data_IF_574784273775
#
_entry.id   IF_574784273775
#
_cell.length_a   1.000
_cell.length_b   1.000
_cell.length_c   1.000
_cell.angle_alpha   90.00
_cell.angle_beta   90.00
_cell.angle_gamma   90.00
#
_symmetry.space_group_name_H-M   'P 1'
#
loop_
_entity.id
_entity.type
_entity.pdbx_description
1 polymer ?
#
# COMPACT_ATOMS: atom_id res chain seq x y z
N UNK A 1 -19.92 28.52 -39.55
CA UNK A 1 -19.49 29.90 -38.39
C UNK A 1 -19.89 29.05 -36.77
N UNK A 2 -20.92 29.10 -36.82
CA UNK A 2 -21.90 28.20 -35.72
C UNK A 2 -21.08 27.10 -35.07
N UNK A 3 -20.93 26.29 -36.32
CA UNK A 3 -20.61 24.78 -36.70
C UNK A 3 -19.26 24.14 -36.26
N UNK A 4 -18.28 25.36 -36.70
CA UNK A 4 -16.75 25.72 -36.01
C UNK A 4 -16.47 25.61 -35.00
N UNK A 5 -17.29 26.80 -34.19
CA UNK A 5 -17.39 26.98 -32.39
C UNK A 5 -17.83 25.85 -31.70
N UNK A 6 -18.36 25.02 -31.99
CA UNK A 6 -18.89 23.93 -31.44
C UNK A 6 -18.29 22.61 -31.23
N UNK A 7 -17.12 22.52 -32.79
CA UNK A 7 -16.55 21.59 -32.98
C UNK A 7 -15.09 21.94 -31.97
N UNK A 8 -15.02 22.81 -32.27
CA UNK A 8 -13.54 23.66 -31.61
C UNK A 8 -13.95 22.99 -29.38
N UNK A 9 -15.15 23.94 -29.10
CA UNK A 9 -15.56 23.77 -27.79
C UNK A 9 -15.56 22.03 -27.97
N UNK A 10 -16.07 21.11 -28.37
CA UNK A 10 -15.56 20.08 -27.70
C UNK A 10 -14.17 19.41 -27.89
N UNK A 11 -13.30 20.10 -28.47
CA UNK A 11 -11.91 19.31 -28.75
C UNK A 11 -11.29 20.20 -27.12
N UNK A 12 -11.56 21.09 -27.11
CA UNK A 12 -10.81 21.73 -25.65
C UNK A 12 -12.08 20.91 -24.26
N UNK A 13 -13.07 20.29 -24.46
CA UNK A 13 -13.15 19.55 -23.18
C UNK A 13 -12.65 17.88 -23.31
N UNK A 14 -11.84 17.39 -25.14
CA UNK A 14 -11.24 16.31 -24.39
C UNK A 14 -9.59 16.62 -24.13
N UNK A 15 -9.05 17.88 -24.43
CA UNK A 15 -7.63 17.78 -23.51
C UNK A 15 -7.83 17.86 -21.53
N UNK A 16 -8.84 17.99 -21.52
CA UNK A 16 -8.77 18.56 -19.59
C UNK A 16 -8.77 17.26 -18.91
N UNK A 17 -9.25 15.78 -19.56
CA UNK A 17 -8.91 15.10 -18.75
C UNK A 17 -7.65 14.27 -18.60
N UNK A 18 -6.53 14.74 -19.68
CA UNK A 18 -5.49 14.22 -19.22
C UNK A 18 -4.43 14.63 -18.13
N UNK A 19 -4.35 15.39 -17.60
CA UNK A 19 -3.84 15.58 -16.38
C UNK A 19 -4.03 15.11 -14.83
N UNK A 20 -4.56 13.79 -14.69
CA UNK A 20 -4.72 13.30 -13.67
C UNK A 20 -4.20 11.69 -13.56
N UNK A 21 -3.62 11.67 -14.74
CA UNK A 21 -3.22 9.86 -14.16
C UNK A 21 -1.76 10.17 -14.17
N UNK A 22 -1.08 10.87 -13.93
CA UNK A 22 0.28 11.09 -13.67
C UNK A 22 0.80 11.62 -11.93
N UNK A 23 1.74 11.23 -11.26
CA UNK A 23 2.00 11.83 -10.09
C UNK A 23 2.69 11.59 -9.09
N UNK A 24 3.09 12.16 -8.03
CA UNK A 24 3.57 11.43 -6.74
C UNK A 24 2.26 11.35 -5.89
N UNK A 25 2.24 10.85 -5.08
CA UNK A 25 1.19 10.67 -3.61
C UNK A 25 2.68 10.52 -2.75
N UNK A 26 1.96 10.93 -1.52
CA UNK A 26 3.27 10.41 -0.13
C UNK A 26 2.10 10.06 0.40
N UNK A 27 2.23 8.97 1.36
CA UNK A 27 1.45 8.19 2.23
C UNK A 27 2.50 8.36 3.44
N UNK A 28 1.92 8.87 4.83
CA UNK A 28 1.85 7.85 5.85
C UNK A 28 1.20 6.76 6.37
N UNK A 29 2.40 6.01 6.79
CA UNK A 29 1.59 4.69 7.46
C UNK A 29 2.47 4.86 8.47
N UNK A 30 1.45 4.80 9.36
CA UNK A 30 1.40 4.61 11.10
C UNK A 30 0.80 2.81 11.35
N UNK A 31 1.18 2.47 12.31
CA UNK A 31 1.45 1.18 12.53
C UNK A 31 0.71 1.36 14.38
N UNK A 32 -0.19 1.17 14.47
CA UNK A 32 -0.37 0.53 16.18
C UNK A 32 0.29 -0.79 16.91
N UNK A 33 1.09 -0.62 17.27
CA UNK A 33 2.09 -1.44 18.05
C UNK A 33 0.73 -1.98 18.91
N UNK A 34 -0.11 -1.43 19.83
CA UNK A 34 -0.66 -2.02 20.89
C UNK A 34 -1.73 -2.67 20.33
N UNK A 35 -2.31 -1.92 19.32
CA UNK A 35 -3.40 -3.30 18.69
C UNK A 35 -2.72 -4.36 18.21
N UNK A 36 -1.90 -4.10 17.22
CA UNK A 36 -1.25 -5.46 16.71
C UNK A 36 -1.25 -6.21 17.51
N UNK A 37 -0.09 -6.00 18.50
CA UNK A 37 0.17 -7.15 20.08
C UNK A 37 -0.86 -7.71 20.25
N UNK A 38 -2.01 -6.76 21.04
CA UNK A 38 -3.34 -7.51 21.76
C UNK A 38 -4.32 -8.48 20.71
N UNK A 39 -4.16 -8.09 19.25
CA UNK A 39 -4.90 -8.97 18.39
C UNK A 39 -4.15 -10.52 18.20
N UNK A 40 -3.19 -10.51 18.94
CA UNK A 40 -2.54 -11.67 18.69
C UNK A 40 -3.33 -12.96 19.85
N UNK A 41 -3.52 -14.41 18.92
CA UNK A 41 -4.46 -14.87 19.59
C UNK A 41 -3.17 -15.56 20.93
N UNK A 42 -2.67 -15.70 21.35
CA UNK A 42 -1.91 -16.59 22.27
C UNK A 42 -1.72 -15.08 23.52
N UNK A 43 -1.79 -13.94 23.47
CA UNK A 43 -1.71 -13.10 24.86
C UNK A 43 -3.13 -13.66 25.56
N UNK A 44 -2.83 -13.52 26.73
CA UNK A 44 -4.57 -13.33 27.70
C UNK A 44 -4.44 -12.30 28.43
N UNK A 45 -6.18 -11.86 28.78
CA UNK A 45 -5.95 -10.57 29.07
C UNK A 45 -5.59 -9.38 29.85
N UNK A 46 -4.99 -10.69 31.08
CA UNK A 46 -3.56 -10.01 31.78
C UNK A 46 -2.42 -9.24 30.83
N UNK A 47 -2.10 -10.08 29.86
CA UNK A 47 -0.87 -9.33 28.96
C UNK A 47 -0.93 -8.60 27.94
N UNK A 48 -2.46 -8.07 27.67
CA UNK A 48 -2.96 -7.62 26.50
C UNK A 48 -3.30 -6.04 27.69
N UNK A 49 -3.44 -6.18 28.58
CA UNK A 49 -3.89 -5.15 29.46
C UNK A 49 -2.34 -4.54 29.97
N UNK A 50 -1.32 -5.04 30.07
CA UNK A 50 0.24 -4.70 30.49
C UNK A 50 0.65 -4.32 29.37
N UNK A 51 0.07 -4.84 28.08
CA UNK A 51 0.97 -4.05 27.13
C UNK A 51 0.32 -2.75 26.60
N UNK A 52 -1.08 -2.70 26.61
CA UNK A 52 -1.66 -0.87 26.55
C UNK A 52 -1.07 -0.63 28.16
N UNK A 53 -0.96 -0.73 28.91
CA UNK A 53 0.13 -0.05 30.12
C UNK A 53 1.16 0.42 29.54
N UNK A 54 2.13 0.26 29.19
CA UNK A 54 3.71 -0.22 28.96
C UNK A 54 3.82 0.37 27.46
N UNK A 55 2.96 0.82 26.63
CA UNK A 55 3.26 1.32 25.24
C UNK A 55 3.15 2.59 25.19
N UNK A 56 1.75 3.15 26.14
CA UNK A 56 1.39 4.55 25.65
C UNK A 56 0.30 4.29 23.95
N UNK A 57 0.37 5.25 23.56
CA UNK A 57 -0.05 5.49 22.04
C UNK A 57 -0.07 4.43 21.21
N UNK A 58 1.36 3.57 21.48
CA UNK A 58 1.87 2.63 20.63
C UNK A 58 1.91 2.96 18.85
N UNK A 59 1.67 4.23 18.67
CA UNK A 59 2.10 4.04 17.25
C UNK A 59 3.38 4.85 16.68
N UNK A 60 3.77 3.88 15.43
CA UNK A 60 4.63 4.44 14.57
C UNK A 60 4.65 5.24 13.43
N UNK A 61 4.74 5.79 13.18
CA UNK A 61 4.70 6.59 11.61
C UNK A 61 6.17 6.33 10.36
N UNK A 62 5.64 6.14 9.79
CA UNK A 62 6.54 6.10 8.38
C UNK A 62 6.11 6.79 6.81
N UNK A 63 7.08 7.13 6.26
CA UNK A 63 6.73 7.76 5.39
C UNK A 63 7.15 7.15 3.88
N UNK A 64 5.91 6.83 2.97
CA UNK A 64 6.27 6.33 1.80
C UNK A 64 5.64 7.01 0.65
N UNK A 65 6.71 7.02 -0.84
CA UNK A 65 6.42 8.07 -2.10
C UNK A 65 5.37 6.52 -3.09
N UNK A 66 4.61 6.99 -3.96
CA UNK A 66 3.94 6.22 -4.73
C UNK A 66 3.85 7.22 -5.88
N UNK A 67 4.99 6.78 -6.98
CA UNK A 67 4.76 7.66 -8.14
C UNK A 67 4.24 6.64 -9.25
N UNK A 68 3.74 7.56 -10.12
CA UNK A 68 2.95 6.67 -10.93
C UNK A 68 2.84 7.59 -12.43
N UNK A 69 2.17 6.55 -13.36
CA UNK A 69 1.94 7.27 -14.64
C UNK A 69 1.25 5.98 -14.97
N UNK A 70 0.12 6.52 -16.51
CA UNK A 70 -0.14 5.14 -17.42
C UNK A 70 0.24 3.98 -17.66
N UNK A 71 1.68 3.68 -17.52
CA UNK A 71 2.68 2.79 -17.75
C UNK A 71 2.58 1.94 -16.60
N UNK A 72 2.83 2.75 -15.25
CA UNK A 72 3.50 2.26 -14.08
C UNK A 72 3.18 2.48 -13.20
N UNK A 73 3.10 1.90 -11.70
CA UNK A 73 3.36 2.65 -10.32
C UNK A 73 4.80 2.13 -9.82
N UNK A 74 5.46 2.86 -8.78
CA UNK A 74 6.69 2.81 -8.10
C UNK A 74 6.47 3.02 -6.33
N UNK A 75 5.86 1.97 -5.54
CA UNK A 75 6.02 2.59 -4.24
C UNK A 75 7.10 2.17 -3.67
N UNK A 76 7.47 3.36 -2.85
CA UNK A 76 8.96 2.88 -1.73
C UNK A 76 9.05 3.61 -0.84
N UNK A 77 9.96 3.65 -0.02
CA UNK A 77 10.35 4.21 1.67
C UNK A 77 10.31 5.68 0.67
N UNK A 78 9.62 6.57 1.71
CA UNK A 78 10.31 8.01 1.15
C UNK A 78 11.28 8.90 2.20
N UNK A 79 12.39 9.07 1.94
CA UNK A 79 13.35 9.83 2.54
C UNK A 79 12.90 11.13 2.86
N UNK A 80 12.61 11.30 4.71
CA UNK A 80 12.84 12.38 5.21
C UNK A 80 13.79 12.99 5.14
N UNK A 81 14.37 14.09 5.36
CA UNK A 81 15.36 15.42 5.74
C UNK A 81 15.76 14.98 7.33
N UNK A 82 15.01 14.16 7.97
CA UNK A 82 15.22 14.31 9.39
C UNK A 82 15.55 12.83 10.10
N UNK A 83 15.45 11.88 9.08
CA UNK A 83 15.75 10.61 9.47
C UNK A 83 17.13 10.13 9.64
N UNK A 84 17.71 10.64 11.44
CA UNK A 84 19.00 10.26 11.91
C UNK A 84 19.06 8.52 11.47
N UNK A 85 19.75 8.07 10.66
CA UNK A 85 20.60 7.08 10.47
C UNK A 85 20.31 5.32 11.02
N UNK A 86 18.94 5.47 11.65
CA UNK A 86 18.60 4.27 12.07
C UNK A 86 17.10 3.22 10.93
N UNK A 87 17.58 3.30 10.00
CA UNK A 87 16.92 2.69 8.77
C UNK A 87 17.13 0.66 8.48
N UNK A 88 16.34 0.47 9.74
CA UNK A 88 16.25 -1.09 9.37
C UNK A 88 15.75 -1.45 8.22
N UNK A 89 16.64 -1.66 6.78
CA UNK A 89 15.96 -2.05 5.72
C UNK A 89 14.79 -1.48 5.24
N UNK A 90 14.37 -0.37 5.81
CA UNK A 90 13.20 0.25 5.41
C UNK A 90 13.28 0.33 3.81
N UNK A 91 14.47 1.17 3.40
CA UNK A 91 14.51 1.33 1.61
C UNK A 91 15.17 -0.12 0.61
N UNK A 92 14.85 -1.43 1.62
CA UNK A 92 15.09 -2.63 0.85
C UNK A 92 13.13 -2.71 0.91
N UNK A 93 12.38 -2.12 1.16
CA UNK A 93 10.83 -2.63 0.19
C UNK A 93 10.94 -1.40 -0.78
N UNK A 94 10.31 -2.09 -1.95
CA UNK A 94 9.70 -1.58 -3.04
C UNK A 94 8.84 -2.39 -3.97
N UNK A 95 7.99 -1.75 -4.29
CA UNK A 95 6.93 -2.13 -5.13
C UNK A 95 7.04 -1.81 -6.75
N UNK A 96 6.83 -2.21 -7.72
CA UNK A 96 6.97 -1.74 -8.96
C UNK A 96 5.72 -2.59 -9.60
N UNK A 97 5.06 -1.81 -10.25
CA UNK A 97 3.28 -2.43 -10.90
C UNK A 97 4.10 -1.76 -12.36
N UNK A 98 3.50 -2.95 -13.10
CA UNK A 98 3.50 -2.54 -14.89
C UNK A 98 2.12 -2.53 -15.19
N UNK A 99 1.53 -1.62 -15.04
CA UNK A 99 0.45 -1.54 -15.68
C UNK A 99 -0.39 -2.06 -16.70
N UNK A 100 0.79 -1.79 -17.94
CA UNK A 100 0.00 -2.44 -19.53
C UNK A 100 0.33 -4.19 -19.47
N UNK A 101 1.13 -4.60 -18.59
CA UNK A 101 1.42 -5.89 -18.45
C UNK A 101 0.53 -6.51 -17.60
N UNK A 102 -0.16 -5.75 -16.39
CA UNK A 102 -0.70 -6.23 -15.60
C UNK A 102 0.26 -7.51 -14.44
N UNK A 103 1.45 -6.96 -14.38
CA UNK A 103 2.78 -7.53 -13.81
C UNK A 103 2.77 -7.14 -12.69
N UNK A 104 3.45 -7.19 -11.49
CA UNK A 104 3.79 -6.73 -10.20
C UNK A 104 4.80 -7.55 -9.82
N UNK A 105 6.20 -6.35 -9.16
CA UNK A 105 7.32 -6.89 -9.00
C UNK A 105 7.59 -6.38 -7.44
N UNK A 106 7.42 -7.31 -6.56
CA UNK A 106 8.05 -6.59 -4.71
C UNK A 106 9.15 -7.38 -4.47
N UNK A 107 10.08 -6.36 -3.89
CA UNK A 107 11.18 -6.68 -3.05
C UNK A 107 10.84 -6.78 -1.64
N UNK A 108 10.92 -7.23 -0.84
CA UNK A 108 10.87 -7.47 0.73
C UNK A 108 12.11 -8.39 1.53
N UNK A 109 11.95 -8.23 2.44
CA UNK A 109 12.89 -8.79 3.32
C UNK A 109 12.08 -9.83 4.74
N UNK A 110 12.25 -10.93 4.92
CA UNK A 110 11.77 -11.85 5.97
C UNK A 110 12.34 -12.54 6.48
N UNK A 111 12.81 -13.01 8.17
CA UNK A 111 13.98 -13.33 8.55
C UNK A 111 15.08 -13.11 8.15
N UNK A 112 15.54 -11.87 7.67
CA UNK A 112 16.83 -11.17 7.09
C UNK A 112 17.15 -11.32 5.52
N UNK A 113 16.35 -12.25 5.40
CA UNK A 113 16.79 -12.40 4.20
C UNK A 113 15.68 -11.56 3.28
N UNK A 114 16.62 -10.97 1.94
CA UNK A 114 15.73 -10.20 0.94
C UNK A 114 15.03 -11.29 -0.47
N UNK A 115 13.81 -11.04 -0.79
CA UNK A 115 13.14 -11.73 -1.50
C UNK A 115 12.71 -10.87 -2.63
N UNK A 116 12.56 -11.31 -4.22
CA UNK A 116 12.18 -10.86 -5.17
C UNK A 116 10.96 -11.71 -5.32
N UNK A 117 9.80 -11.02 -5.61
CA UNK A 117 7.99 -11.31 -6.14
C UNK A 117 8.14 -10.88 -7.00
N UNK A 118 7.97 -11.91 -8.51
CA UNK A 118 7.62 -11.06 -9.67
C UNK A 118 6.37 -12.24 -10.04
N UNK A 119 5.85 -11.65 -10.11
CA UNK A 119 3.89 -12.59 -10.57
C UNK A 119 3.37 -11.37 -11.63
N UNK A 120 2.31 -12.51 -11.98
CA UNK A 120 1.00 -11.53 -12.57
C UNK A 120 0.60 -10.64 -11.38
N UNK A 121 0.30 -9.21 -11.48
CA UNK A 121 -0.76 -8.58 -10.41
C UNK A 121 -1.76 -9.37 -9.89
N UNK A 122 -1.73 -9.16 -8.38
CA UNK A 122 -2.44 -9.79 -7.85
C UNK A 122 -4.22 -9.18 -8.02
N UNK A 123 -4.70 -10.17 -8.36
CA UNK A 123 -6.39 -9.69 -8.77
C UNK A 123 -7.34 -9.89 -7.17
N UNK A 124 -6.81 -8.98 -6.49
CA UNK A 124 -7.59 -8.44 -5.79
C UNK A 124 -8.82 -8.04 -5.41
N UNK A 125 -9.68 -9.15 -4.66
CA UNK A 125 -11.31 -9.11 -4.68
C UNK A 125 -12.23 -8.36 -3.76
N UNK A 126 -12.13 -7.10 -4.08
CA UNK A 126 -12.83 -6.08 -3.65
C UNK A 126 -14.32 -5.85 -3.90
N UNK A 127 -14.86 -5.98 -2.49
CA UNK A 127 -16.38 -5.84 -2.35
C UNK A 127 -16.32 -3.95 -2.03
N UNK A 128 -16.96 -3.29 -2.66
CA UNK A 128 -17.55 -1.92 -3.01
C UNK A 128 -18.42 -1.58 -1.87
N UNK A 129 -18.25 -0.86 -1.18
CA UNK A 129 -19.21 -0.34 -0.11
C UNK A 129 -19.93 1.15 -0.86
N UNK A 130 -21.31 1.14 -0.24
CA UNK A 130 -21.94 2.62 -0.37
C UNK A 130 -21.45 3.62 0.89
N UNK A 131 -20.03 4.05 0.88
CA UNK A 131 -19.99 5.12 2.04
C UNK A 131 -18.89 6.23 1.19
N UNK A 132 -18.68 7.01 1.42
CA UNK A 132 -17.61 8.24 0.76
C UNK A 132 -17.41 9.16 1.65
N UNK A 133 -15.73 9.17 1.48
CA UNK A 133 -15.32 10.46 2.43
C UNK A 133 -14.48 11.08 1.59
N UNK A 134 -13.69 12.34 2.20
CA UNK A 134 -13.01 13.13 1.73
C UNK A 134 -11.21 13.09 2.32
N UNK A 135 -10.33 12.62 1.34
CA UNK A 135 -8.96 12.14 1.24
C UNK A 135 -8.36 13.37 0.38
N UNK A 136 -7.47 13.87 0.75
CA UNK A 136 -6.71 15.03 0.34
C UNK A 136 -7.21 16.05 -1.01
N UNK A 137 -8.79 15.78 -0.61
CA UNK A 137 -9.68 16.92 -1.62
C UNK A 137 -10.25 16.07 -2.54
N UNK A 138 -10.01 14.71 -2.59
CA UNK A 138 -10.30 13.81 -3.56
C UNK A 138 -11.81 13.08 -2.93
N UNK A 139 -12.60 12.99 -3.47
CA UNK A 139 -14.04 11.91 -2.86
C UNK A 139 -13.93 10.53 -3.20
N UNK A 140 -13.46 9.68 -2.22
CA UNK A 140 -13.07 8.52 -2.04
C UNK A 140 -14.14 7.82 -1.60
N UNK A 141 -14.20 6.76 -2.71
CA UNK A 141 -15.52 5.29 -2.42
C UNK A 141 -14.46 4.56 -1.61
N UNK A 142 -15.59 3.21 -0.60
CA UNK A 142 -15.01 2.43 0.22
C UNK A 142 -14.86 1.15 -0.52
N UNK A 143 -13.85 0.60 -0.20
CA UNK A 143 -14.12 -0.94 -0.86
C UNK A 143 -13.21 -1.73 0.39
N UNK A 144 -13.54 -3.25 0.17
CA UNK A 144 -13.34 -3.90 1.60
C UNK A 144 -12.79 -5.31 1.13
N UNK A 145 -11.88 -6.02 1.61
CA UNK A 145 -11.67 -7.33 1.00
C UNK A 145 -10.76 -7.97 2.52
N UNK A 146 -10.27 -9.25 2.04
CA UNK A 146 -9.56 -10.24 3.38
C UNK A 146 -7.94 -10.76 2.50
N UNK A 147 -6.95 -10.65 3.80
CA UNK A 147 -5.78 -11.30 3.33
C UNK A 147 -6.30 -12.74 4.60
N UNK A 148 -5.89 -14.03 3.53
CA UNK A 148 -6.98 -14.92 4.53
C UNK A 148 -5.56 -15.78 5.27
N UNK A 149 -4.14 -15.27 4.10
CA UNK A 149 -3.17 -16.10 5.03
C UNK A 149 -2.78 -15.32 6.37
N UNK A 150 -2.64 -13.65 6.60
CA UNK A 150 -2.34 -13.37 7.42
C UNK A 150 -3.51 -13.04 8.64
N UNK A 151 -4.73 -12.93 7.96
CA UNK A 151 -6.27 -13.06 8.58
C UNK A 151 -6.62 -11.49 8.95
N UNK A 152 -6.63 -10.83 8.10
CA UNK A 152 -6.68 -9.57 7.85
C UNK A 152 -7.54 -9.19 7.14
N UNK A 153 -8.48 -8.05 7.84
CA UNK A 153 -9.55 -7.41 6.89
C UNK A 153 -8.48 -5.87 6.84
N UNK A 154 -8.97 -5.57 5.57
CA UNK A 154 -8.15 -4.43 5.04
C UNK A 154 -9.38 -3.68 4.01
N UNK A 155 -9.46 -2.88 4.78
CA UNK A 155 -10.00 -1.46 4.15
C UNK A 155 -9.79 -0.67 3.32
N UNK A 156 -10.07 -0.47 1.67
CA UNK A 156 -9.66 0.53 0.73
C UNK A 156 -10.63 1.74 1.06
N UNK A 157 -10.01 3.16 0.44
CA UNK A 157 -11.08 4.30 0.24
C UNK A 157 -9.93 4.61 -1.14
N UNK A 158 -11.03 5.07 -2.18
CA UNK A 158 -10.48 5.21 -3.69
C UNK A 158 -11.11 6.23 -4.07
N UNK A 159 -9.89 7.24 -5.52
CA UNK A 159 -10.87 7.91 -5.92
C UNK A 159 -11.00 7.72 -7.45
N UNK A 160 -12.03 7.49 -8.10
CA UNK A 160 -11.63 7.41 -9.69
C UNK A 160 -11.39 9.00 -10.69
N UNK A 161 -11.41 9.86 -9.64
CA UNK A 161 -10.88 11.20 -9.76
C UNK A 161 -9.41 11.25 -10.47
N UNK A 162 -8.65 10.18 -10.13
CA UNK A 162 -7.42 10.00 -10.66
C UNK A 162 -7.16 8.39 -11.02
N UNK A 163 -7.91 8.13 -12.66
CA UNK A 163 -8.28 7.15 -13.14
C UNK A 163 -7.01 6.32 -13.19
N UNK A 164 -5.82 5.93 -12.37
CA UNK A 164 -5.12 5.06 -12.34
C UNK A 164 -5.36 3.72 -11.05
N UNK A 165 -5.04 2.35 -11.78
CA UNK A 165 -5.70 1.41 -10.99
C UNK A 165 -4.07 1.09 -9.48
N UNK A 166 -3.55 1.59 -8.99
CA UNK A 166 -2.75 1.82 -8.01
C UNK A 166 -2.95 2.31 -6.79
N UNK A 167 -2.34 1.62 -5.66
CA UNK A 167 -2.12 2.08 -4.39
C UNK A 167 -0.87 1.60 -3.21
N UNK A 168 -0.80 2.33 -1.96
CA UNK A 168 0.42 1.59 -1.51
C UNK A 168 0.08 0.08 -1.15
N UNK A 169 1.34 -0.31 -0.54
CA UNK A 169 1.90 -1.64 0.06
C UNK A 169 1.00 -2.68 -1.36
N UNK A 170 0.77 -2.00 -2.60
CA UNK A 170 0.90 -2.96 -3.87
C UNK A 170 -0.62 -3.46 -4.14
N UNK A 171 -1.54 -3.12 -3.28
CA UNK A 171 -3.24 -3.02 -3.86
C UNK A 171 -3.52 -2.29 -4.54
N UNK A 172 -4.37 -3.26 -5.33
CA UNK A 172 -4.84 -2.83 -7.04
C UNK A 172 -6.01 -3.27 -7.09
N UNK A 173 -6.57 -3.01 -8.38
CA UNK A 173 -8.12 -4.09 -9.11
C UNK A 173 -8.76 -2.86 -8.48
N UNK A 174 -8.93 -1.77 -7.67
CA UNK A 174 -10.18 -0.65 -7.85
C UNK A 174 -9.96 0.02 -9.34
N UNK A 175 -11.30 0.77 -9.59
CA UNK A 175 -11.27 1.40 -10.70
C UNK A 175 -10.70 3.01 -9.96
N UNK A 176 -9.67 3.26 -9.50
CA UNK A 176 -8.95 4.26 -9.75
C UNK A 176 -7.76 4.49 -8.38
N UNK A 177 -7.25 5.68 -8.28
CA UNK A 177 -6.08 5.26 -7.12
C UNK A 177 -6.64 4.82 -5.36
N UNK A 178 -6.29 4.10 -4.94
CA UNK A 178 -6.23 4.14 -3.47
C UNK A 178 -5.59 5.13 -2.55
N UNK A 179 -6.15 6.16 -1.75
CA UNK A 179 -5.75 7.11 -1.25
C UNK A 179 -5.71 7.03 0.41
N UNK A 180 -6.41 5.64 0.38
CA UNK A 180 -6.02 4.49 2.43
C UNK A 180 -6.34 3.62 2.00
N UNK A 181 -5.77 2.97 3.06
CA UNK A 181 -5.62 1.53 3.70
C UNK A 181 -6.25 1.90 5.27
N UNK A 182 -6.61 0.86 5.82
CA UNK A 182 -6.78 0.53 7.16
C UNK A 182 -7.26 -1.09 7.26
N UNK A 183 -5.68 -1.30 7.96
CA UNK A 183 -5.72 -2.79 8.34
C UNK A 183 -5.90 -3.15 9.74
N UNK A 184 -6.65 -4.29 9.61
CA UNK A 184 -7.52 -4.94 10.63
C UNK A 184 -7.92 -3.42 11.98
N UNK A 185 -8.90 -2.98 11.49
CA UNK A 185 -9.42 -1.65 12.24
C UNK A 185 -8.86 -0.58 13.15
N UNK A 186 -7.46 -0.20 12.24
CA UNK A 186 -6.50 0.54 12.70
C UNK A 186 -5.45 -0.24 13.66
N UNK A 187 -4.74 -1.59 13.11
CA UNK A 187 -3.87 -1.49 13.44
C UNK A 187 -2.70 -1.30 12.48
N UNK A 188 -3.18 -1.11 11.46
CA UNK A 188 -1.85 -0.15 9.97
C UNK A 188 -2.67 0.48 9.70
N UNK A 189 -2.55 1.98 9.47
CA UNK A 189 -3.34 3.34 8.76
C UNK A 189 -2.01 3.11 7.53
N UNK A 190 -2.50 3.14 6.16
CA UNK A 190 -1.86 3.69 5.41
C UNK A 190 -2.81 4.86 4.73
N UNK A 191 -2.43 6.58 4.58
CA UNK A 191 -3.21 7.45 4.16
C UNK A 191 -2.51 8.28 3.53
N UNK A 192 -2.75 8.96 2.60
CA UNK A 192 -2.43 9.84 1.81
C UNK A 192 -2.04 11.12 2.16
N UNK A 193 -1.14 11.87 2.25
CA UNK A 193 -0.89 13.31 3.23
C UNK A 193 -0.33 14.51 2.09
N UNK A 194 -0.02 13.84 0.57
CA UNK A 194 0.01 14.74 0.00
C UNK A 194 -0.23 14.01 -1.15
N UNK A 195 -1.04 14.89 -2.44
CA UNK A 195 -1.22 14.23 -3.68
C UNK A 195 -0.47 15.33 -4.58
N UNK A 196 0.17 14.86 -5.60
CA UNK A 196 1.02 16.26 -6.68
C UNK A 196 1.02 15.53 -7.80
N UNK A 197 -0.27 15.46 -9.01
CA UNK A 197 -0.30 15.47 -9.78
C UNK A 197 0.67 16.36 -10.89
N UNK A 198 2.04 16.23 -10.60
CA UNK A 198 2.72 16.46 -12.00
C UNK A 198 3.08 15.59 -12.83
N UNK A 199 4.07 16.15 -13.76
CA UNK A 199 4.49 14.93 -15.05
C UNK A 199 6.00 14.09 -14.14
N UNK A 200 5.93 13.02 -14.00
CA UNK A 200 6.98 12.39 -13.29
C UNK A 200 8.00 11.18 -14.48
N UNK A 201 8.92 11.62 -13.50
CA UNK A 201 9.94 10.52 -14.28
C UNK A 201 10.01 9.24 -13.49
N UNK A 202 9.81 7.77 -13.65
CA UNK A 202 10.00 6.43 -12.83
C UNK A 202 11.39 6.18 -12.25
N UNK A 203 11.98 6.62 -11.81
CA UNK A 203 13.44 6.13 -11.41
C UNK A 203 13.60 4.69 -10.86
N UNK A 204 13.19 3.78 -12.09
CA UNK A 204 13.22 2.24 -11.79
C UNK A 204 14.85 2.11 -11.39
N UNK A 205 15.19 1.62 -10.20
CA UNK A 205 16.22 1.00 -9.53
C UNK A 205 17.02 0.22 -11.36
N UNK A 206 18.02 0.77 -11.19
CA UNK A 206 18.67 0.12 -12.63
C UNK A 206 19.16 -1.66 -11.67
N UNK A 207 19.24 -2.21 -10.57
CA UNK A 207 19.26 -3.35 -10.22
C UNK A 207 18.71 -3.72 -9.01
N UNK A 208 17.62 -4.77 -9.22
CA UNK A 208 16.48 -5.02 -8.31
C UNK A 208 17.21 -6.25 -7.55
N UNK A 209 17.36 -6.87 -6.07
CA UNK A 209 18.39 -8.06 -5.66
C UNK A 209 16.99 -8.76 -4.82
N UNK A 210 17.15 -9.98 -4.62
CA UNK A 210 16.39 -10.73 -3.46
C UNK A 210 16.89 -12.02 -4.33
N UNK A 211 16.40 -13.21 -3.54
CA UNK A 211 15.97 -14.64 -4.11
C UNK A 211 14.83 -14.23 -4.57
N UNK A 212 14.48 -14.32 -5.60
CA UNK A 212 13.72 -14.71 -6.56
C UNK A 212 12.38 -16.13 -6.17
N UNK A 213 11.34 -15.60 -5.60
CA UNK A 213 9.91 -16.58 -5.34
C UNK A 213 8.97 -16.57 -6.39
N UNK A 214 8.05 -17.23 -6.85
CA UNK A 214 7.01 -17.42 -7.45
C UNK A 214 6.10 -17.70 -6.11
N UNK A 215 4.73 -16.95 -6.51
CA UNK A 215 3.83 -16.74 -5.70
C UNK A 215 2.92 -17.82 -4.82
N UNK A 216 3.40 -19.05 -5.27
CA UNK A 216 2.61 -19.89 -4.32
C UNK A 216 4.04 -20.15 -3.28
N UNK A 217 5.39 -20.48 -3.71
CA UNK A 217 6.14 -20.11 -2.93
C UNK A 217 6.38 -18.77 -1.69
N UNK A 218 5.66 -17.73 -2.07
CA UNK A 218 5.25 -16.24 -0.93
C UNK A 218 4.40 -16.60 -0.24
N UNK A 219 3.34 -17.54 -0.77
CA UNK A 219 2.00 -18.11 0.19
C UNK A 219 2.86 -18.60 1.15
N UNK A 220 3.21 -19.86 0.88
CA UNK A 220 4.08 -21.21 1.83
C UNK A 220 4.75 -20.50 2.71
N UNK A 221 5.54 -19.59 2.24
CA UNK A 221 6.37 -18.62 3.39
C UNK A 221 5.68 -18.22 4.08
N UNK A 222 4.97 -17.07 3.99
CA UNK A 222 4.26 -16.03 4.66
C UNK A 222 3.36 -17.39 5.54
N UNK A 223 2.47 -18.51 5.33
CA UNK A 223 1.63 -18.75 5.93
C UNK A 223 2.72 -19.85 7.02
N UNK A 224 3.65 -20.43 6.61
CA UNK A 224 4.75 -21.05 7.65
C UNK A 224 5.57 -20.18 8.78
N UNK A 225 5.57 -18.96 8.01
CA UNK A 225 6.00 -17.71 9.24
C UNK A 225 5.70 -17.44 10.12
N UNK A 226 4.08 -17.31 9.95
CA UNK A 226 3.30 -17.12 10.74
C UNK A 226 2.60 -18.17 11.69
N UNK A 227 2.34 -19.49 11.32
CA UNK A 227 2.03 -20.47 12.09
C UNK A 227 3.28 -21.04 12.96
N UNK A 228 3.95 -21.12 12.55
CA UNK A 228 5.75 -21.01 13.50
C UNK A 228 5.83 -19.96 14.46
N UNK A 229 5.80 -18.83 14.28
CA UNK A 229 5.58 -17.50 15.08
C UNK A 229 4.49 -17.62 16.20
N UNK A 230 3.26 -18.17 15.73
CA UNK A 230 2.19 -18.12 16.59
C UNK A 230 2.26 -19.17 17.80
N UNK A 231 2.88 -20.43 16.83
CA UNK A 231 3.09 -21.34 18.03
C UNK A 231 3.99 -21.51 18.76
N UNK A 232 5.08 -20.23 18.45
CA UNK A 232 6.11 -20.06 19.54
C UNK A 232 6.08 -19.16 20.64
N UNK A 233 4.86 -18.19 20.36
CA UNK A 233 4.22 -17.13 20.81
C UNK A 233 5.37 -16.02 20.34
N UNK A 234 5.40 -15.52 19.08
CA UNK A 234 6.22 -14.38 19.07
C UNK A 234 5.36 -13.62 18.05
N UNK A 235 5.49 -12.31 17.73
CA UNK A 235 4.74 -11.39 16.98
C UNK A 235 5.38 -11.84 15.70
N UNK A 236 4.71 -12.01 14.79
CA UNK A 236 4.96 -12.34 13.34
C UNK A 236 5.73 -10.99 12.53
N UNK A 237 4.64 -9.83 12.81
CA UNK A 237 4.95 -8.75 12.46
C UNK A 237 5.98 -7.82 12.32
N UNK A 238 6.97 -8.14 13.44
CA UNK A 238 8.05 -7.58 13.59
C UNK A 238 9.18 -8.24 12.28
N UNK A 239 9.14 -9.18 11.27
CA UNK A 239 9.56 -10.05 10.92
C UNK A 239 8.72 -9.82 9.21
N UNK A 240 7.61 -9.71 9.00
CA UNK A 240 7.08 -9.58 8.00
C UNK A 240 5.77 -8.14 8.00
N UNK A 241 6.08 -7.66 7.08
CA UNK A 241 4.87 -6.46 6.65
C UNK A 241 3.39 -6.92 6.96
N UNK A 242 3.26 -5.76 8.41
CA UNK A 242 1.26 -6.02 8.92
C UNK A 242 0.93 -5.68 7.32
#
# INVERSE_FOLDING_TARGET
MKSIIIALLLIAHLSAQSQNDQGTIVYNRQINYVKMMTDLPYLSEEEKDRTKLSWGSGTWDTNYNLTFDPNGAIYTYGKTEREYNYSWRQDEFLIIDDLKKAEQMKQFVIGGRLYLLEDEKPRTKWKIKNEIREIEGYLCMKAVTEDTIKGQTIVAWFSDQIPVAAGPEGYTGLPGMILMLDINDGAAIIEATTVDLAVVQHPIPKKIKGKKLELTEYDALIEKFMAESIEGERNPFWEIRY
#
